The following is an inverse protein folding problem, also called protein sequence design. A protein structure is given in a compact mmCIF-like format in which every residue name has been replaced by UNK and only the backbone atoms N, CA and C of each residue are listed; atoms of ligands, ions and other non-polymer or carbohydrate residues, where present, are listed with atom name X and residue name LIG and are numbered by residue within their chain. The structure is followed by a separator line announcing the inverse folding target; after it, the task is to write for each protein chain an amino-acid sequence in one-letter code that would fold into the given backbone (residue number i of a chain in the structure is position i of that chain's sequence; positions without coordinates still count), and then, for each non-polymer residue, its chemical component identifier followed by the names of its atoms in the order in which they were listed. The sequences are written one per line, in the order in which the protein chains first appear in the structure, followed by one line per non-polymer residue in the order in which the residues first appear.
data_IF_574291220649
#
_entry.id   IF_574291220649
#
_cell.length_a   1.000
_cell.length_b   1.000
_cell.length_c   1.000
_cell.angle_alpha   90.00
_cell.angle_beta   90.00
_cell.angle_gamma   90.00
#
_symmetry.space_group_name_H-M   'P 1'
#
loop_
_entity.id
_entity.type
_entity.pdbx_description
1 polymer ?
#
# COMPACT_ATOMS: atom_id res chain seq x y z
N UNK A 1 -19.25 -4.98 -20.52
CA UNK A 1 -18.45 -4.32 -21.62
C UNK A 1 -18.74 -3.32 -21.77
N UNK A 2 -17.07 -2.27 -21.49
CA UNK A 2 -17.61 -0.86 -21.28
C UNK A 2 -16.06 -0.73 -22.21
N UNK A 3 -16.61 0.86 -23.11
CA UNK A 3 -15.49 1.07 -23.70
C UNK A 3 -15.38 2.89 -23.59
N UNK A 4 -14.13 2.88 -23.48
CA UNK A 4 -13.47 4.55 -23.70
C UNK A 4 -12.38 4.97 -24.89
N UNK A 5 -12.59 6.03 -25.48
CA UNK A 5 -12.04 6.98 -26.16
C UNK A 5 -10.79 7.80 -25.35
N UNK A 6 -9.49 7.87 -25.85
CA UNK A 6 -8.63 8.75 -25.34
C UNK A 6 -8.10 9.33 -26.03
N UNK A 7 -8.02 10.76 -26.63
CA UNK A 7 -7.47 11.47 -26.98
C UNK A 7 -5.48 10.97 -27.27
N UNK A 8 -5.42 11.01 -25.75
CA UNK A 8 -4.23 10.65 -25.72
C UNK A 8 -4.46 9.79 -24.57
N UNK A 9 -3.48 8.37 -24.00
CA UNK A 9 -2.83 8.11 -23.41
C UNK A 9 -1.59 7.06 -23.35
N UNK A 10 -0.93 6.69 -21.85
CA UNK A 10 0.60 6.55 -21.48
C UNK A 10 0.33 4.69 -22.13
N UNK A 11 0.89 4.46 -22.98
CA UNK A 11 0.87 3.12 -23.58
C UNK A 11 2.25 2.66 -24.04
N UNK A 12 2.80 1.38 -23.36
CA UNK A 12 3.74 0.47 -23.50
C UNK A 12 5.03 1.85 -23.04
N UNK A 13 4.63 2.88 -22.16
CA UNK A 13 6.05 3.39 -21.50
C UNK A 13 5.64 4.63 -22.88
N UNK A 14 5.10 4.78 -23.65
CA UNK A 14 4.99 6.22 -24.26
C UNK A 14 3.46 7.14 -24.52
N UNK A 15 3.61 8.36 -24.55
CA UNK A 15 1.85 9.00 -25.02
C UNK A 15 1.71 8.37 -26.64
N UNK A 16 0.78 7.59 -26.88
CA UNK A 16 0.00 7.53 -27.81
C UNK A 16 -1.32 8.20 -27.93
N UNK A 17 -1.62 8.22 -29.15
CA UNK A 17 -2.88 8.65 -29.83
C UNK A 17 -3.98 8.08 -30.05
N UNK A 18 -5.27 8.53 -29.83
CA UNK A 18 -6.11 8.11 -30.45
C UNK A 18 -6.57 6.41 -29.92
N UNK A 19 -6.35 6.61 -28.52
CA UNK A 19 -6.61 5.38 -27.95
C UNK A 19 -7.83 4.83 -27.28
N UNK A 20 -8.39 3.45 -28.12
CA UNK A 20 -9.48 3.04 -27.33
C UNK A 20 -9.41 2.35 -26.41
N UNK A 21 -9.99 1.96 -25.34
CA UNK A 21 -9.39 0.91 -24.08
C UNK A 21 -10.95 -0.06 -24.21
N UNK A 22 -10.97 -1.23 -24.36
CA UNK A 22 -12.12 -1.60 -23.98
C UNK A 22 -12.07 -2.60 -22.41
N UNK A 23 -13.10 -2.75 -22.12
CA UNK A 23 -12.86 -3.45 -20.32
C UNK A 23 -13.88 -4.31 -20.68
N UNK A 24 -13.89 -5.90 -20.17
CA UNK A 24 -15.05 -6.50 -19.23
C UNK A 24 -15.26 -6.64 -17.77
N UNK A 25 -15.85 -6.92 -16.98
CA UNK A 25 -16.01 -7.32 -16.02
C UNK A 25 -15.15 -6.31 -14.65
N UNK A 26 -14.56 -4.84 -15.33
CA UNK A 26 -13.33 -4.28 -14.41
C UNK A 26 -12.22 -4.33 -14.64
N UNK A 27 -12.08 -5.59 -15.72
CA UNK A 27 -10.27 -5.88 -16.71
C UNK A 27 -10.11 -4.82 -17.92
N UNK A 28 -9.42 -4.69 -18.22
CA UNK A 28 -8.85 -4.17 -19.74
C UNK A 28 -8.65 -5.53 -20.68
N UNK A 29 -9.83 -5.34 -21.49
CA UNK A 29 -9.76 -6.69 -22.75
C UNK A 29 -9.01 -6.54 -24.01
N UNK A 30 -9.02 -5.09 -24.05
CA UNK A 30 -8.12 -4.28 -25.22
C UNK A 30 -7.83 -3.04 -25.18
N UNK A 31 -6.74 -3.07 -25.91
CA UNK A 31 -5.78 -1.70 -26.13
C UNK A 31 -5.98 -1.17 -27.52
N UNK A 32 -6.81 -0.64 -27.70
CA UNK A 32 -6.38 -0.31 -29.69
C UNK A 32 -5.49 1.36 -29.96
N UNK A 33 -4.54 1.16 -30.48
CA UNK A 33 -3.66 2.95 -30.52
C UNK A 33 -4.32 3.26 -32.19
N UNK A 34 -4.13 4.41 -31.87
CA UNK A 34 -4.45 5.15 -33.60
C UNK A 34 -6.18 4.86 -34.15
N UNK A 35 -6.62 4.35 -33.07
CA UNK A 35 -8.28 3.70 -32.99
C UNK A 35 -9.67 5.49 -33.97
N UNK A 36 -10.21 5.18 -34.43
CA UNK A 36 -11.06 5.91 -35.35
C UNK A 36 -12.14 6.93 -33.99
N UNK A 37 -11.97 7.94 -33.84
CA UNK A 37 -12.25 9.12 -33.26
C UNK A 37 -13.83 8.54 -33.19
N UNK A 38 -13.98 8.62 -31.25
CA UNK A 38 -15.55 8.58 -31.08
C UNK A 38 -15.93 9.82 -30.29
N UNK A 39 -17.03 10.39 -30.41
CA UNK A 39 -17.74 10.93 -29.85
C UNK A 39 -17.68 11.42 -27.99
N UNK A 40 -17.96 10.17 -27.57
CA UNK A 40 -17.13 9.95 -26.48
C UNK A 40 -16.04 9.61 -25.91
N UNK A 41 -15.29 10.89 -25.90
CA UNK A 41 -13.27 11.40 -25.74
C UNK A 41 -13.69 11.95 -24.49
N UNK A 42 -12.37 11.65 -23.33
CA UNK A 42 -12.12 12.28 -22.04
C UNK A 42 -10.98 13.47 -22.82
N UNK A 43 -11.20 14.74 -22.72
CA UNK A 43 -9.96 15.58 -23.16
C UNK A 43 -8.75 15.33 -21.40
N UNK A 44 -7.54 15.13 -22.14
CA UNK A 44 -6.66 15.03 -20.89
C UNK A 44 -5.27 13.80 -21.48
N UNK A 45 -4.51 13.54 -20.76
CA UNK A 45 -3.71 12.00 -20.73
C UNK A 45 -4.52 10.90 -20.08
N UNK A 46 -5.16 10.16 -20.67
CA UNK A 46 -5.21 8.78 -19.53
C UNK A 46 -3.90 8.05 -19.30
N UNK A 47 -3.94 7.33 -17.97
CA UNK A 47 -2.76 7.10 -17.55
C UNK A 47 -3.37 5.88 -16.52
N UNK A 48 -2.85 4.71 -16.04
CA UNK A 48 -2.95 3.36 -14.88
C UNK A 48 -3.44 4.17 -13.99
N UNK A 49 -4.42 4.27 -12.71
CA UNK A 49 -4.58 4.56 -12.36
C UNK A 49 -3.94 4.25 -10.53
N UNK A 50 -3.22 4.71 -9.53
CA UNK A 50 -2.32 5.07 -8.68
C UNK A 50 -2.87 3.96 -7.70
N UNK A 51 -1.98 3.27 -7.18
CA UNK A 51 -2.22 2.64 -5.95
C UNK A 51 -1.23 3.09 -4.66
N UNK A 52 -2.22 3.05 -3.66
CA UNK A 52 -1.56 3.02 -2.57
C UNK A 52 -1.45 1.90 -1.95
N UNK A 53 -0.45 1.75 -1.58
CA UNK A 53 -0.17 0.02 -0.47
C UNK A 53 -0.74 0.47 0.62
N UNK A 54 -0.23 1.20 1.19
CA UNK A 54 -0.12 1.32 2.55
C UNK A 54 -0.77 2.55 3.23
N UNK A 55 -1.81 2.54 4.02
CA UNK A 55 -2.52 4.12 4.62
C UNK A 55 -3.19 3.36 6.22
N UNK A 56 -2.93 3.94 7.39
CA UNK A 56 -3.96 4.36 8.26
C UNK A 56 -4.89 5.38 7.87
N UNK A 57 -5.88 5.20 7.43
CA UNK A 57 -6.37 6.47 6.84
C UNK A 57 -7.35 7.41 8.22
N UNK A 58 -7.15 6.86 9.48
CA UNK A 58 -7.49 7.41 10.67
C UNK A 58 -6.59 8.61 11.11
N UNK A 59 -5.17 8.02 10.70
CA UNK A 59 -4.08 8.82 10.87
C UNK A 59 -4.15 10.58 10.25
N UNK A 60 -5.28 10.55 9.03
CA UNK A 60 -5.10 11.54 8.73
C UNK A 60 -5.92 12.59 9.79
N UNK A 61 -6.84 12.12 10.44
CA UNK A 61 -7.07 13.12 11.95
C UNK A 61 -5.98 13.62 12.41
N UNK A 62 -4.62 13.29 12.68
CA UNK A 62 -3.63 13.39 13.16
C UNK A 62 -2.78 15.06 12.48
N UNK A 63 -3.40 15.03 11.39
CA UNK A 63 -2.50 16.34 10.37
C UNK A 63 -2.54 17.67 11.41
N UNK A 64 -1.26 18.12 11.56
CA UNK A 64 -1.18 19.08 12.02
C UNK A 64 -1.16 18.92 13.83
N UNK A 65 -0.97 17.54 14.54
CA UNK A 65 -0.83 17.54 15.75
C UNK A 65 0.65 16.69 15.93
N UNK A 66 1.46 17.03 16.88
CA UNK A 66 2.31 16.30 17.24
C UNK A 66 3.78 16.90 16.59
N UNK A 67 3.44 18.34 15.96
CA UNK A 67 4.58 19.01 15.24
C UNK A 67 5.49 19.57 16.33
N UNK A 68 7.16 18.86 15.92
CA UNK A 68 7.90 19.51 16.96
C UNK A 68 8.37 18.47 17.90
N UNK A 69 7.85 17.08 18.38
CA UNK A 69 7.99 15.94 18.97
C UNK A 69 8.60 14.79 18.14
N UNK A 70 8.88 13.69 18.94
CA UNK A 70 9.44 12.84 18.24
C UNK A 70 8.70 11.79 17.80
N UNK A 71 8.66 10.51 16.98
CA UNK A 71 7.84 9.39 16.90
C UNK A 71 7.01 8.87 17.90
N UNK A 72 7.50 8.92 19.42
CA UNK A 72 7.21 8.34 20.38
C UNK A 72 5.58 8.97 21.01
N UNK A 73 5.85 10.43 21.01
CA UNK A 73 4.93 11.64 21.49
C UNK A 73 4.15 11.61 20.35
N UNK A 74 4.38 11.57 19.10
CA UNK A 74 3.39 11.27 17.87
C UNK A 74 2.80 10.48 18.07
N UNK A 75 3.33 8.76 18.40
CA UNK A 75 2.48 7.24 18.76
C UNK A 75 1.67 7.73 19.88
N UNK A 76 1.29 8.01 20.52
CA UNK A 76 0.86 8.77 22.15
C UNK A 76 -0.64 9.45 21.76
N UNK A 77 -0.66 10.30 20.87
CA UNK A 77 -1.58 11.44 20.13
C UNK A 77 -2.01 10.13 19.19
N UNK A 78 -1.67 9.53 18.37
CA UNK A 78 -2.18 8.44 17.66
C UNK A 78 -3.43 7.48 18.00
N UNK A 79 -2.78 6.93 19.31
CA UNK A 79 -3.72 5.91 20.47
C UNK A 79 -4.88 6.91 20.69
N UNK A 80 -4.61 8.31 21.69
CA UNK A 80 -5.29 8.92 22.09
C UNK A 80 -7.11 9.61 20.78
N UNK A 81 -6.23 9.47 19.27
CA UNK A 81 -7.09 9.41 18.40
C UNK A 81 -7.43 8.18 18.16
N UNK A 82 -7.05 7.45 18.18
CA UNK A 82 -7.91 5.82 17.54
C UNK A 82 -8.85 5.74 18.83
N UNK A 83 -8.66 5.38 20.29
CA UNK A 83 -9.79 5.65 21.71
C UNK A 83 -10.84 6.01 21.45
N UNK A 84 -10.89 7.03 20.51
CA UNK A 84 -11.59 8.18 20.46
C UNK A 84 -12.80 7.82 18.94
N UNK A 85 -12.14 6.75 18.57
CA UNK A 85 -12.86 6.70 17.21
C UNK A 85 -14.31 5.55 17.46
N UNK A 86 -15.59 5.51 16.83
CA UNK A 86 -16.81 4.89 17.02
C UNK A 86 -16.50 4.66 15.26
N UNK A 87 -17.53 3.60 15.23
CA UNK A 87 -17.52 3.12 13.79
C UNK A 87 -18.56 4.55 12.83
N UNK A 88 -19.22 4.91 13.51
CA UNK A 88 -19.60 6.73 12.50
C UNK A 88 -18.80 7.26 12.12
N UNK A 89 -17.99 7.97 13.38
CA UNK A 89 -17.00 8.92 13.42
C UNK A 89 -15.52 8.25 12.24
N UNK A 90 -15.55 6.80 12.31
CA UNK A 90 -14.17 6.33 11.70
C UNK A 90 -14.77 6.27 10.13
N UNK A 91 -15.95 5.78 9.72
CA UNK A 91 -16.52 5.86 8.12
C UNK A 91 -16.36 7.52 7.54
N UNK A 92 -17.00 8.82 8.37
CA UNK A 92 -16.89 9.81 7.87
C UNK A 92 -15.42 10.37 7.81
N UNK A 93 -14.55 10.16 8.64
CA UNK A 93 -13.46 10.45 8.65
C UNK A 93 -12.47 9.77 7.27
N UNK A 94 -12.69 8.68 7.35
CA UNK A 94 -12.47 6.91 5.99
C UNK A 94 -12.92 7.75 4.83
N UNK A 95 -14.16 8.03 4.92
CA UNK A 95 -14.92 8.73 3.51
C UNK A 95 -13.88 9.95 2.96
N UNK A 96 -14.02 10.94 4.01
CA UNK A 96 -13.43 12.14 3.58
C UNK A 96 -11.75 11.88 2.83
N UNK A 97 -10.83 11.12 3.73
CA UNK A 97 -9.44 10.94 3.09
C UNK A 97 -9.19 9.68 1.81
N UNK A 98 -10.28 8.93 1.79
CA UNK A 98 -10.57 8.33 0.38
C UNK A 98 -11.17 9.17 -0.27
N UNK A 99 -11.90 9.96 -0.79
CA UNK A 99 -12.52 11.18 -1.34
C UNK A 99 -11.20 11.85 -1.83
N UNK A 100 -10.05 12.07 -1.10
CA UNK A 100 -9.35 13.23 -1.26
C UNK A 100 -8.09 12.17 -1.98
N UNK A 101 -7.61 11.31 -1.69
CA UNK A 101 -6.99 9.81 -2.70
C UNK A 101 -7.21 10.03 -3.92
N UNK A 102 -9.17 9.73 -4.29
CA UNK A 102 -9.61 9.34 -5.74
C UNK A 102 -8.99 10.82 -6.00
N UNK A 103 -9.83 12.02 -5.71
CA UNK A 103 -9.47 13.53 -6.34
C UNK A 103 -8.02 13.39 -6.77
N UNK A 104 -7.39 13.11 -5.90
CA UNK A 104 -5.72 13.53 -6.38
C UNK A 104 -5.04 12.12 -7.51
N UNK A 105 -5.93 10.76 -7.89
CA UNK A 105 -5.48 9.45 -8.44
C UNK A 105 -5.26 8.79 -8.22
N UNK A 106 -5.43 8.52 -6.95
CA UNK A 106 -5.58 6.64 -6.29
C UNK A 106 -7.02 6.37 -6.59
N UNK A 107 -6.64 4.78 -7.14
CA UNK A 107 -7.98 4.06 -7.34
C UNK A 107 -8.19 3.21 -6.64
N UNK A 108 -7.02 2.60 -6.01
CA UNK A 108 -7.03 1.29 -5.28
C UNK A 108 -6.15 2.00 -3.87
N UNK A 109 -6.59 1.19 -2.51
CA UNK A 109 -5.82 1.52 -1.60
C UNK A 109 -5.94 0.24 -0.31
N UNK A 110 -4.39 0.04 0.17
CA UNK A 110 -4.29 -0.81 1.16
C UNK A 110 -4.39 -0.35 2.44
N UNK A 111 -5.09 -0.69 3.07
CA UNK A 111 -5.85 -0.01 4.72
C UNK A 111 -5.43 -0.74 5.72
N UNK A 112 -4.53 -0.50 6.50
CA UNK A 112 -3.84 -1.19 7.43
C UNK A 112 -4.39 -1.21 8.80
N UNK A 113 -5.42 -1.54 8.52
CA UNK A 113 -6.62 -1.54 9.80
C UNK A 113 -6.45 -2.85 10.98
N UNK A 114 -5.98 -1.65 12.55
CA UNK A 114 -6.09 -2.33 13.71
C UNK A 114 -6.76 -2.00 14.88
N UNK A 115 -8.18 -1.19 14.47
CA UNK A 115 -8.74 -0.22 15.25
C UNK A 115 -10.46 -0.42 15.36
N UNK A 116 -9.66 -2.88 16.11
CA UNK A 116 -11.30 -3.61 15.75
C UNK A 116 -11.59 -3.63 16.63
N UNK A 117 -12.21 -3.02 18.05
CA UNK A 117 -12.67 -3.42 19.10
C UNK A 117 -12.93 -2.37 19.87
N UNK A 118 -14.01 -1.98 20.66
CA UNK A 118 -14.37 -0.68 21.83
C UNK A 118 -12.98 -0.64 22.41
N UNK A 119 -13.26 0.56 23.19
CA UNK A 119 -11.41 1.01 23.78
C UNK A 119 -11.12 0.17 25.25
N UNK A 120 -12.61 -0.53 25.32
CA UNK A 120 -11.93 -1.43 26.98
C UNK A 120 -12.15 -3.16 26.43
N UNK A 121 -11.50 -3.12 24.64
CA UNK A 121 -11.73 -3.88 24.16
C UNK A 121 -12.38 -5.02 23.76
N UNK A 122 -13.74 -4.61 24.36
CA UNK A 122 -15.13 -5.82 23.94
C UNK A 122 -15.06 -5.49 22.34
N UNK A 123 -15.28 -6.77 21.53
CA UNK A 123 -15.56 -6.58 20.49
C UNK A 123 -16.93 -6.03 19.84
N UNK A 124 -17.15 -5.82 19.12
CA UNK A 124 -18.12 -5.17 17.92
C UNK A 124 -18.39 -6.51 17.82
N UNK A 125 -20.14 -6.90 17.68
CA UNK A 125 -20.93 -7.52 17.20
C UNK A 125 -21.03 -8.11 16.03
N UNK A 126 -20.82 -7.36 15.02
CA UNK A 126 -20.55 -7.28 13.19
C UNK A 126 -19.64 -6.83 12.95
N UNK A 127 -18.25 -6.58 13.11
CA UNK A 127 -17.05 -5.99 12.54
C UNK A 127 -17.30 -5.04 12.08
N UNK A 128 -17.93 -3.72 13.20
CA UNK A 128 -18.67 -2.47 12.72
C UNK A 128 -17.25 -1.84 12.49
N UNK A 129 -16.02 -1.66 13.24
CA UNK A 129 -15.20 -0.73 12.53
C UNK A 129 -14.93 -1.23 11.02
N UNK A 130 -14.60 -1.96 11.08
CA UNK A 130 -13.91 -2.98 10.12
C UNK A 130 -14.73 -2.53 8.62
N UNK A 131 -16.08 -2.79 8.70
CA UNK A 131 -17.62 -2.51 7.95
C UNK A 131 -17.56 -1.15 7.60
N UNK A 132 -17.48 0.07 8.60
CA UNK A 132 -17.26 1.22 8.57
C UNK A 132 -16.19 1.99 7.48
N UNK A 133 -14.96 1.26 8.28
CA UNK A 133 -14.17 1.56 6.70
C UNK A 133 -14.01 1.27 5.10
N UNK A 134 -14.88 0.00 5.44
CA UNK A 134 -14.96 -0.35 3.67
C UNK A 134 -15.83 0.28 3.18
N UNK A 135 -17.00 0.39 4.04
CA UNK A 135 -18.41 1.08 3.32
C UNK A 135 -18.02 2.84 2.77
N UNK A 136 -17.05 3.41 3.68
CA UNK A 136 -16.41 4.45 3.61
C UNK A 136 -15.57 4.20 2.04
N UNK A 137 -15.05 3.45 1.78
CA UNK A 137 -14.27 3.64 0.45
C UNK A 137 -15.01 3.18 -0.73
N UNK A 138 -15.99 2.05 -0.55
CA UNK A 138 -17.49 2.18 -1.82
C UNK A 138 -17.94 3.33 -2.09
N UNK A 139 -17.97 4.05 -0.81
CA UNK A 139 -19.22 5.44 -0.89
C UNK A 139 -18.36 6.34 -1.53
N UNK A 140 -16.82 6.20 -0.93
CA UNK A 140 -15.68 7.58 -2.62
C UNK A 140 -15.47 6.73 -3.16
N UNK A 141 -15.90 5.86 -3.82
CA UNK A 141 -15.78 4.94 -5.36
C UNK A 141 -14.14 4.36 -5.41
N UNK A 142 -13.55 4.50 -4.61
CA UNK A 142 -11.80 3.70 -4.20
C UNK A 142 -12.13 2.11 -4.16
N UNK A 143 -11.51 1.36 -4.96
CA UNK A 143 -10.74 -0.36 -4.33
C UNK A 143 -10.15 -0.30 -2.66
N UNK A 144 -10.90 -0.86 -1.51
CA UNK A 144 -9.65 -1.67 -0.66
C UNK A 144 -9.21 -2.56 -0.70
N UNK A 145 -8.25 -2.83 -0.26
CA UNK A 145 -8.03 -3.99 0.06
C UNK A 145 -7.89 -4.10 1.78
N UNK A 146 -8.66 -4.42 2.37
CA UNK A 146 -8.67 -4.25 3.92
C UNK A 146 -7.95 -5.71 4.70
N UNK A 147 -6.53 -4.85 4.97
CA UNK A 147 -5.84 -5.23 5.74
C UNK A 147 -5.53 -5.39 6.69
N UNK A 148 -6.65 -6.53 7.25
CA UNK A 148 -6.53 -6.58 8.75
C UNK A 148 -5.68 -7.36 9.72
N UNK A 149 -5.11 -6.76 10.88
CA UNK A 149 -4.32 -6.55 11.31
C UNK A 149 -4.01 -7.27 12.37
N UNK A 150 -3.16 -8.51 12.16
CA UNK A 150 -3.06 -9.57 13.84
C UNK A 150 -1.91 -8.15 14.66
N UNK A 151 -2.39 -8.20 15.90
CA UNK A 151 -1.36 -7.15 16.77
C UNK A 151 -2.10 -7.80 18.10
N UNK A 152 -0.68 -8.08 18.53
CA UNK A 152 -0.90 -8.76 20.14
C UNK A 152 0.02 -8.22 21.11
N UNK A 153 1.19 -7.95 20.91
CA UNK A 153 1.83 -7.39 22.04
C UNK A 153 2.69 -6.36 21.81
N UNK A 154 2.68 -5.06 22.68
CA UNK A 154 3.12 -3.64 22.80
C UNK A 154 4.58 -3.67 22.35
N UNK A 155 5.47 -5.06 22.37
CA UNK A 155 7.01 -5.15 22.06
C UNK A 155 7.23 -6.53 22.81
N UNK A 156 7.90 -6.89 22.03
CA UNK A 156 8.70 -8.20 22.28
C UNK A 156 8.47 -9.08 23.54
N UNK A 157 8.02 -9.92 23.87
CA UNK A 157 7.75 -10.72 25.19
C UNK A 157 6.23 -9.91 26.13
N UNK A 158 5.40 -8.17 25.42
CA UNK A 158 5.05 -7.26 26.61
C UNK A 158 4.07 -7.82 26.22
N UNK A 159 3.13 -7.88 26.89
CA UNK A 159 1.45 -7.80 26.92
C UNK A 159 0.95 -6.34 25.83
N UNK A 160 -0.03 -6.32 25.43
CA UNK A 160 -0.74 -4.82 25.18
C UNK A 160 -1.14 -4.05 26.49
N UNK A 161 -0.70 -2.68 26.04
CA UNK A 161 -0.91 -1.36 27.01
C UNK A 161 -2.58 -1.20 27.48
N UNK A 162 -2.63 -0.61 27.94
CA UNK A 162 -4.02 -0.23 28.09
C UNK A 162 -4.83 0.61 26.82
N UNK A 163 -4.02 1.30 26.15
CA UNK A 163 -4.46 2.21 24.98
C UNK A 163 -4.19 1.18 23.72
N UNK A 164 -3.91 0.30 23.87
CA UNK A 164 -3.82 -0.69 22.75
C UNK A 164 -4.43 -1.49 22.50
N UNK A 165 -5.47 -2.32 23.97
CA UNK A 165 -6.68 -3.13 24.21
C UNK A 165 -7.45 -3.30 23.01
N UNK A 166 -7.76 -2.38 22.47
CA UNK A 166 -8.77 -2.53 21.43
C UNK A 166 -8.03 -3.01 19.69
N UNK A 167 -6.74 -3.55 19.58
CA UNK A 167 -6.04 -3.55 18.76
C UNK A 167 -5.74 -4.87 19.12
N UNK A 168 -6.28 -5.92 19.77
CA UNK A 168 -5.30 -7.11 19.90
C UNK A 168 -7.11 -8.50 20.04
N UNK A 169 -6.47 -9.39 19.66
CA UNK A 169 -7.60 -10.39 19.84
C UNK A 169 -7.42 -11.65 20.71
N UNK A 170 -6.23 -11.13 21.56
CA UNK A 170 -5.81 -11.91 22.80
C UNK A 170 -4.91 -13.16 22.39
N UNK A 171 -5.16 -13.87 21.45
CA UNK A 171 -4.20 -14.52 20.50
C UNK A 171 -3.94 -14.15 19.06
N UNK A 172 -3.42 -15.27 18.43
CA UNK A 172 -3.24 -15.43 17.17
C UNK A 172 -4.20 -16.59 16.36
N UNK A 173 -4.46 -17.45 17.39
CA UNK A 173 -5.87 -17.77 17.38
C UNK A 173 -6.95 -17.35 17.18
N UNK A 174 -7.68 -16.22 18.52
CA UNK A 174 -8.46 -15.40 18.02
C UNK A 174 -9.07 -14.85 17.12
N UNK A 175 -7.37 -13.63 16.47
CA UNK A 175 -7.49 -13.17 15.45
C UNK A 175 -7.95 -13.85 13.98
N UNK A 176 -7.25 -14.76 13.83
CA UNK A 176 -7.55 -15.72 12.89
C UNK A 176 -9.13 -16.28 12.80
N UNK A 177 -9.46 -16.52 14.02
CA UNK A 177 -11.04 -16.59 13.69
C UNK A 177 -12.17 -15.35 13.23
N UNK A 178 -11.59 -14.01 13.78
CA UNK A 178 -11.95 -12.79 13.67
C UNK A 178 -11.84 -12.35 11.65
N UNK A 179 -10.65 -12.61 11.42
CA UNK A 179 -10.15 -12.33 10.13
C UNK A 179 -10.79 -13.54 9.04
N UNK A 180 -11.23 -14.95 9.32
CA UNK A 180 -11.94 -15.72 8.65
C UNK A 180 -13.79 -15.06 8.77
N UNK A 181 -14.26 -14.87 9.72
CA UNK A 181 -15.78 -14.43 9.85
C UNK A 181 -15.42 -13.23 9.63
N UNK A 182 -14.98 -11.99 9.63
CA UNK A 182 -15.18 -11.05 8.88
C UNK A 182 -14.83 -10.90 7.11
N UNK A 183 -14.17 -12.02 6.54
CA UNK A 183 -13.73 -12.20 5.86
C UNK A 183 -15.33 -13.26 5.08
N UNK A 184 -15.87 -13.25 5.83
CA UNK A 184 -17.26 -14.42 5.21
C UNK A 184 -18.36 -12.75 5.17
N UNK A 185 -17.78 -11.83 6.54
CA UNK A 185 -19.07 -10.73 6.38
C UNK A 185 -18.75 -9.74 5.19
N UNK A 186 -18.01 -9.71 4.29
CA UNK A 186 -17.36 -8.67 3.88
C UNK A 186 -18.30 -8.17 2.40
N UNK A 187 -19.13 -7.18 2.23
CA UNK A 187 -19.65 -6.87 1.00
C UNK A 187 -18.77 -7.60 -0.36
N UNK A 188 -20.13 -8.43 -1.18
CA UNK A 188 -19.72 -8.89 -2.30
C UNK A 188 -19.45 -7.93 -3.87
N UNK A 189 -18.48 -7.66 -3.41
CA UNK A 189 -18.26 -6.40 -4.33
C UNK A 189 -16.59 -6.13 -5.13
N UNK A 190 -17.04 -5.71 -6.04
CA UNK A 190 -15.35 -5.99 -6.67
C UNK A 190 -14.60 -4.95 -6.48
N UNK A 191 -15.13 -3.63 -5.80
CA UNK A 191 -13.93 -3.17 -4.93
C UNK A 191 -13.56 -3.18 -3.59
N UNK A 192 -13.95 -4.22 -2.89
CA UNK A 192 -13.11 -4.86 -1.46
C UNK A 192 -12.86 -6.19 -1.87
N UNK A 193 -11.59 -6.28 -0.80
CA UNK A 193 -10.54 -7.36 -1.19
C UNK A 193 -10.35 -8.16 0.44
N UNK A 194 -10.54 -8.71 0.43
CA UNK A 194 -10.04 -9.37 2.06
C UNK A 194 -8.36 -8.61 1.88
N UNK A 195 -7.61 -8.64 2.87
CA UNK A 195 -6.22 -9.17 3.02
C UNK A 195 -5.88 -9.14 4.52
N UNK A 196 -4.60 -9.38 4.67
CA UNK A 196 -3.98 -9.52 6.40
C UNK A 196 -2.75 -8.45 6.50
N UNK A 197 -2.75 -8.15 7.64
CA UNK A 197 -1.14 -7.62 7.89
C UNK A 197 -0.40 -7.83 9.13
N UNK A 198 0.71 -8.26 9.53
CA UNK A 198 1.41 -8.69 10.93
C UNK A 198 1.58 -7.22 11.47
N UNK A 199 1.36 -6.65 12.17
CA UNK A 199 1.56 -5.28 12.63
C UNK A 199 3.32 -5.37 12.67
N UNK A 200 4.05 -5.68 13.12
CA UNK A 200 5.53 -6.31 12.72
C UNK A 200 6.04 -7.10 13.88
N UNK A 201 7.74 -7.38 14.00
CA UNK A 201 8.43 -8.15 14.79
C UNK A 201 8.07 -7.67 16.11
N UNK A 202 7.96 -6.57 16.38
CA UNK A 202 7.48 -6.09 17.64
C UNK A 202 6.07 -6.59 18.65
N UNK A 203 5.13 -6.65 17.44
CA UNK A 203 4.01 -6.60 18.29
C UNK A 203 3.14 -8.34 17.63
N UNK A 204 4.09 -9.14 16.90
CA UNK A 204 3.40 -10.71 16.53
C UNK A 204 5.09 -11.11 16.82
N UNK A 205 4.73 -12.89 17.90
CA UNK A 205 6.31 -13.02 17.84
C UNK A 205 6.64 -14.09 16.55
N UNK A 206 7.82 -14.46 16.32
CA UNK A 206 8.04 -15.55 14.78
C UNK A 206 7.00 -16.60 14.98
N UNK A 207 6.75 -17.30 16.34
CA UNK A 207 6.00 -18.51 15.89
C UNK A 207 4.38 -18.16 15.73
N UNK A 208 4.13 -16.67 16.50
CA UNK A 208 2.66 -16.01 16.10
C UNK A 208 2.45 -15.77 14.39
N UNK A 209 3.68 -15.61 14.07
CA UNK A 209 3.75 -15.05 12.40
C UNK A 209 3.50 -16.34 11.86
N UNK A 210 4.32 -17.30 12.02
CA UNK A 210 3.96 -18.81 11.31
C UNK A 210 2.70 -18.96 11.45
N UNK A 211 2.01 -19.12 12.58
CA UNK A 211 0.88 -19.75 12.65
C UNK A 211 -0.26 -18.84 11.96
N UNK A 212 0.21 -17.70 12.24
CA UNK A 212 -0.87 -16.52 11.12
C UNK A 212 -0.83 -16.73 9.32
N UNK A 213 0.43 -17.00 8.85
CA UNK A 213 0.66 -17.14 7.70
C UNK A 213 0.52 -18.26 7.18
N UNK A 214 0.06 -19.49 7.90
CA UNK A 214 -0.30 -20.57 7.80
C UNK A 214 -2.09 -20.84 7.91
N UNK A 215 -2.37 -19.93 8.71
CA UNK A 215 -3.67 -19.98 9.11
C UNK A 215 -4.68 -19.49 7.43
N UNK A 216 -3.97 -18.29 6.87
CA UNK A 216 -4.31 -18.00 5.68
C UNK A 216 -4.47 -18.33 4.43
N UNK A 217 -5.45 -18.38 3.56
CA UNK A 217 -6.13 -18.26 2.24
C UNK A 217 -4.29 -17.82 1.62
N UNK A 218 -3.65 -19.06 0.33
CA UNK A 218 -2.32 -18.84 -0.29
C UNK A 218 -2.83 -17.03 -1.32
N UNK A 219 -4.07 -16.56 -1.36
CA UNK A 219 -4.18 -15.63 -2.19
C UNK A 219 -4.65 -14.08 -1.47
N UNK A 220 -4.48 -14.74 0.15
CA UNK A 220 -4.77 -13.24 0.83
C UNK A 220 -3.28 -12.16 0.66
N UNK A 221 -3.18 -11.01 0.39
CA UNK A 221 -1.87 -10.45 0.78
C UNK A 221 -1.48 -10.28 2.20
N UNK A 222 -0.69 -10.24 2.11
CA UNK A 222 0.24 -10.14 3.81
C UNK A 222 1.35 -8.65 3.89
N UNK A 223 0.86 -7.78 4.39
CA UNK A 223 1.52 -6.76 4.60
C UNK A 223 2.37 -6.77 5.98
N UNK A 224 3.29 -6.08 6.60
CA UNK A 224 3.69 -5.77 7.39
C UNK A 224 4.93 -4.75 7.85
N UNK A 225 5.10 -4.04 8.91
CA UNK A 225 5.97 -3.34 8.64
C UNK A 225 7.20 -4.03 9.29
N UNK A 226 8.49 -3.35 8.97
CA UNK A 226 9.62 -3.70 8.80
C UNK A 226 10.59 -2.59 8.77
N UNK A 227 11.51 -2.86 9.91
CA UNK A 227 12.55 -1.90 10.19
C UNK A 227 12.71 -0.65 10.06
N UNK A 228 11.63 0.23 10.42
CA UNK A 228 11.15 1.35 9.94
C UNK A 228 12.12 2.41 10.85
N UNK A 229 12.30 2.26 12.27
CA UNK A 229 12.86 2.77 12.93
C UNK A 229 14.50 2.03 13.53
N UNK A 230 15.41 2.49 13.64
CA UNK A 230 16.65 2.00 14.19
C UNK A 230 16.46 1.27 15.38
N UNK A 231 15.49 1.60 15.87
CA UNK A 231 15.25 0.78 17.29
C UNK A 231 14.60 -0.03 17.43
N UNK A 232 13.90 -1.10 16.41
CA UNK A 232 13.01 -1.56 15.81
C UNK A 232 13.84 -2.75 15.66
N UNK A 233 15.08 -2.47 14.85
CA UNK A 233 15.76 -3.32 14.57
C UNK A 233 17.06 -3.90 15.48
N UNK A 234 17.00 -2.69 16.62
CA UNK A 234 18.22 -2.82 17.82
C UNK A 234 17.57 -3.83 18.51
N UNK A 235 15.82 -3.90 19.02
CA UNK A 235 15.14 -4.39 19.89
C UNK A 235 14.76 -5.78 19.48
N UNK A 236 15.16 -5.99 18.14
CA UNK A 236 14.36 -7.08 17.28
C UNK A 236 15.92 -8.07 17.41
N UNK A 237 17.28 -7.63 17.37
CA UNK A 237 18.07 -8.22 17.26
C UNK A 237 18.54 -8.15 19.11
N UNK A 238 18.29 -7.62 19.85
CA UNK A 238 18.32 -8.47 20.90
C UNK A 238 17.36 -9.30 21.42
N UNK A 239 16.33 -9.30 21.19
CA UNK A 239 15.48 -10.35 21.87
C UNK A 239 15.56 -11.62 20.79
N UNK A 240 16.04 -11.50 19.41
CA UNK A 240 15.70 -12.68 18.40
C UNK A 240 17.24 -12.90 17.85
N UNK A 241 18.15 -12.11 18.18
CA UNK A 241 19.40 -12.63 17.93
C UNK A 241 19.68 -12.26 15.86
N UNK A 242 18.42 -11.96 15.21
CA UNK A 242 18.03 -11.20 14.08
C UNK A 242 17.38 -10.35 14.04
N UNK A 243 17.48 -10.18 12.08
CA UNK A 243 16.73 -8.90 11.36
C UNK A 243 15.54 -8.65 11.86
N UNK A 244 14.57 -7.56 11.50
CA UNK A 244 13.15 -7.80 11.43
C UNK A 244 13.31 -8.82 10.27
N UNK A 245 13.54 -8.50 9.06
CA UNK A 245 13.33 -9.34 7.30
C UNK A 245 13.83 -10.85 7.99
N UNK A 246 14.93 -11.21 8.90
CA UNK A 246 15.22 -12.81 8.46
C UNK A 246 14.51 -13.01 10.14
N UNK A 247 13.70 -12.59 10.77
CA UNK A 247 12.10 -12.81 11.38
C UNK A 247 11.47 -13.45 10.71
N UNK A 248 10.91 -12.63 9.56
CA UNK A 248 10.22 -12.63 8.91
C UNK A 248 10.27 -14.01 7.91
N UNK A 249 11.28 -13.95 7.52
CA UNK A 249 11.81 -15.63 6.54
C UNK A 249 11.84 -16.50 7.01
N UNK A 250 12.69 -16.48 8.47
CA UNK A 250 12.00 -17.64 9.59
C UNK A 250 11.16 -18.17 9.97
N UNK A 251 10.20 -17.33 9.79
CA UNK A 251 8.33 -17.78 9.80
C UNK A 251 7.66 -17.48 8.66
N UNK A 252 8.54 -18.04 7.48
CA UNK A 252 7.98 -18.01 6.24
C UNK A 252 6.95 -17.41 5.89
N UNK A 253 6.76 -16.04 6.31
CA UNK A 253 6.35 -14.49 6.42
C UNK A 253 6.71 -14.04 4.53
N UNK A 254 7.66 -13.76 4.40
CA UNK A 254 8.15 -13.66 3.17
C UNK A 254 7.81 -14.37 2.27
N UNK A 255 7.17 -13.72 1.14
CA UNK A 255 6.91 -14.49 -0.15
C UNK A 255 6.33 -13.26 -1.14
N UNK A 256 5.90 -13.36 -2.76
CA UNK A 256 5.27 -12.86 -3.57
C UNK A 256 3.80 -12.19 -2.97
N UNK A 257 3.47 -12.64 -2.27
CA UNK A 257 2.15 -12.07 -1.67
C UNK A 257 2.31 -11.02 -0.56
N UNK A 258 3.55 -10.93 0.14
CA UNK A 258 4.05 -10.01 0.67
C UNK A 258 4.64 -8.89 0.21
N UNK A 259 4.31 -8.03 1.23
CA UNK A 259 4.42 -6.60 1.32
C UNK A 259 5.03 -5.97 2.42
N UNK A 260 6.64 -5.90 2.28
CA UNK A 260 7.12 -4.96 3.64
C UNK A 260 7.08 -3.55 3.54
N UNK A 261 6.47 -2.85 4.16
CA UNK A 261 6.32 -1.31 4.48
C UNK A 261 7.68 -1.08 4.98
N UNK A 262 7.85 0.35 4.93
CA UNK A 262 9.19 1.18 5.09
C UNK A 262 10.57 0.58 4.61
N UNK A 263 10.83 -0.51 5.17
CA UNK A 263 12.61 -1.37 4.70
C UNK A 263 13.59 -0.16 4.82
N UNK A 264 13.00 0.90 5.38
CA UNK A 264 14.28 1.83 5.83
C UNK A 264 15.42 1.93 5.84
N UNK A 265 16.09 0.53 7.13
CA UNK A 265 17.20 0.58 7.87
C UNK A 265 17.38 -0.86 7.19
N UNK A 266 17.65 -1.44 6.23
CA UNK A 266 17.58 -3.00 5.70
C UNK A 266 19.18 -2.96 6.10
N UNK A 267 20.03 -4.09 6.02
CA UNK A 267 21.42 -4.48 5.95
C UNK A 267 20.84 -4.98 4.23
N UNK A 268 22.36 -5.48 3.48
CA UNK A 268 22.44 -5.98 2.65
C UNK A 268 21.84 -7.52 2.28
N UNK A 269 21.83 -8.20 3.70
CA UNK A 269 21.58 -9.73 3.81
C UNK A 269 19.60 -9.32 3.58
N UNK A 270 19.35 -8.32 4.14
CA UNK A 270 17.84 -8.26 4.17
C UNK A 270 17.28 -7.71 2.86
N UNK A 271 17.76 -6.88 2.03
CA UNK A 271 17.66 -6.84 0.45
C UNK A 271 17.57 -8.01 -0.18
N UNK A 272 18.79 -8.84 0.18
CA UNK A 272 18.87 -10.11 -0.85
C UNK A 272 17.90 -11.12 -0.10
N UNK A 273 17.07 -11.03 0.95
CA UNK A 273 16.38 -12.09 1.08
C UNK A 273 15.18 -11.45 0.76
N UNK A 274 14.46 -10.17 0.53
CA UNK A 274 13.32 -9.75 -0.47
C UNK A 274 13.14 -9.97 -1.44
N UNK A 275 14.33 -9.95 -2.27
CA UNK A 275 14.36 -9.64 -3.82
C UNK A 275 14.60 -11.70 -4.44
N UNK A 276 15.10 -12.46 -3.62
CA UNK A 276 14.90 -13.87 -3.79
C UNK A 276 13.55 -14.19 -3.39
N UNK A 277 12.94 -13.78 -2.45
CA UNK A 277 11.56 -14.06 -1.92
C UNK A 277 10.49 -13.53 -2.97
N UNK A 278 11.14 -12.36 -3.88
CA UNK A 278 9.83 -11.93 -4.50
C UNK A 278 8.69 -10.95 -3.90
N UNK A 279 9.17 -10.70 -2.71
CA UNK A 279 8.50 -9.46 -1.48
C UNK A 279 8.21 -8.34 -2.01
N UNK A 280 7.41 -7.56 -2.21
CA UNK A 280 7.52 -6.06 -2.66
C UNK A 280 7.01 -5.47 -0.93
N UNK A 281 7.73 -4.06 -1.70
CA UNK A 281 8.73 -3.19 -0.43
C UNK A 281 7.90 -1.79 -1.13
N UNK A 282 6.66 -2.11 -0.10
CA UNK A 282 5.98 -0.13 0.01
C UNK A 282 7.12 0.91 0.94
N UNK A 283 7.62 1.82 0.22
CA UNK A 283 8.21 3.19 0.90
C UNK A 283 6.88 3.86 1.00
N UNK A 284 6.89 4.76 1.61
CA UNK A 284 5.49 5.96 2.23
C UNK A 284 6.85 6.85 2.11
N UNK A 285 7.62 8.08 1.44
CA UNK A 285 8.49 8.84 1.44
C UNK A 285 7.97 9.92 2.11
N UNK A 286 6.95 10.57 1.77
CA UNK A 286 6.17 11.71 3.21
C UNK A 286 6.46 11.95 4.63
N UNK A 287 5.81 10.56 4.78
CA UNK A 287 5.52 9.91 6.34
C UNK A 287 6.84 9.72 6.39
N UNK A 288 7.80 8.98 6.24
CA UNK A 288 9.19 8.67 6.67
C UNK A 288 9.86 10.27 6.57
N UNK A 289 9.63 11.13 5.73
CA UNK A 289 10.21 12.66 5.77
C UNK A 289 9.68 13.17 7.36
N UNK A 290 8.00 13.21 7.46
CA UNK A 290 7.48 13.33 8.29
C UNK A 290 7.94 13.39 10.26
N UNK A 291 8.21 11.66 9.71
CA UNK A 291 8.29 11.22 11.12
C UNK A 291 9.82 11.05 11.51
N UNK A 292 10.55 11.53 10.86
CA UNK A 292 12.14 11.37 10.52
C UNK A 292 12.88 10.00 10.97
N UNK A 293 12.39 9.01 9.88
CA UNK A 293 12.82 7.69 9.69
C UNK A 293 13.66 7.19 8.83
N UNK A 294 14.30 8.25 8.28
CA UNK A 294 15.24 8.28 7.43
C UNK A 294 15.11 7.82 5.79
N UNK A 295 15.98 7.15 5.14
CA UNK A 295 16.03 7.18 3.70
C UNK A 295 16.57 5.98 3.70
N UNK A 296 15.35 4.68 3.01
CA UNK A 296 15.32 3.89 2.42
C UNK A 296 16.43 3.57 1.46
N UNK A 297 17.06 2.19 1.66
CA UNK A 297 17.97 1.82 0.21
C UNK A 297 17.28 1.39 -1.20
N UNK A 298 16.80 2.79 -1.83
CA UNK A 298 16.11 2.40 -2.89
C UNK A 298 17.18 1.79 -3.98
N UNK A 299 18.21 2.50 -4.30
CA UNK A 299 18.81 2.39 -5.06
C UNK A 299 19.78 0.52 -5.16
N UNK A 300 20.09 0.24 -3.82
CA UNK A 300 20.27 -0.99 -3.95
C UNK A 300 19.21 -1.88 -3.80
N UNK A 301 18.02 -1.93 -3.43
CA UNK A 301 16.82 -2.60 -3.78
C UNK A 301 16.11 -2.67 -4.90
N UNK A 302 16.58 -1.75 -6.05
CA UNK A 302 16.46 -1.59 -7.49
C UNK A 302 17.73 -2.59 -8.05
N UNK A 303 18.44 -2.60 -7.76
CA UNK A 303 20.12 -3.04 -8.28
C UNK A 303 19.59 -4.86 -7.83
N UNK A 304 19.12 -4.98 -6.90
CA UNK A 304 18.72 -6.50 -6.70
C UNK A 304 17.10 -6.89 -7.08
N UNK A 305 17.14 -5.94 -8.01
CA UNK A 305 15.46 -6.36 -8.50
C UNK A 305 14.17 -6.74 -7.93
N UNK A 306 14.20 -5.64 -6.41
CA UNK A 306 13.28 -5.66 -5.75
C UNK A 306 12.18 -5.06 -6.21
N UNK A 307 10.86 -5.31 -5.90
CA UNK A 307 9.95 -4.90 -6.54
C UNK A 307 9.39 -3.62 -5.51
N UNK A 308 9.56 -2.66 -5.78
CA UNK A 308 8.67 -1.00 -5.00
C UNK A 308 7.72 -0.83 -5.59
N UNK A 309 6.96 -0.38 -4.44
CA UNK A 309 5.52 0.29 -4.62
C UNK A 309 5.20 1.84 -3.60
N UNK A 310 4.53 2.46 -3.66
CA UNK A 310 4.24 3.56 -2.84
C UNK A 310 2.78 3.17 -2.02
N UNK A 311 3.34 4.24 -0.75
CA UNK A 311 2.19 4.34 0.47
C UNK A 311 1.66 5.69 0.81
N UNK A 312 1.04 6.19 1.65
CA UNK A 312 0.58 7.35 2.06
C UNK A 312 0.91 6.99 3.72
N UNK A 313 0.77 6.23 3.90
CA UNK A 313 0.60 5.98 5.69
C UNK A 313 -0.23 6.45 6.36
N UNK A 314 0.17 7.70 6.90
CA UNK A 314 -0.09 8.91 7.90
C UNK A 314 -1.31 9.53 7.14
N UNK A 315 -1.41 9.42 5.87
CA UNK A 315 -2.12 10.37 5.05
C UNK A 315 -2.14 11.99 5.62
N UNK A 316 -0.43 11.97 5.91
CA UNK A 316 -0.63 13.70 5.71
C UNK A 316 -0.49 14.17 4.29
N UNK A 317 -0.03 13.86 3.79
CA UNK A 317 0.17 13.81 1.69
C UNK A 317 -0.75 12.77 1.35
N UNK A 318 -1.70 12.95 0.27
CA UNK A 318 -2.39 11.82 -0.18
C UNK A 318 -2.44 12.14 -2.09
N UNK A 319 -1.20 13.08 -2.52
CA UNK A 319 -1.11 13.03 -3.61
C UNK A 319 0.52 11.85 -4.26
N UNK A 320 0.02 11.19 -5.16
CA UNK A 320 0.96 9.64 -5.89
C UNK A 320 2.07 10.75 -6.22
N UNK A 321 1.54 11.74 -6.93
CA UNK A 321 2.68 12.58 -7.50
C UNK A 321 3.87 12.83 -6.22
N UNK A 322 3.33 13.32 -5.75
CA UNK A 322 4.27 14.20 -4.40
C UNK A 322 4.82 12.80 -4.20
N UNK A 323 4.02 11.19 -3.59
CA UNK A 323 4.91 10.54 -2.93
C UNK A 323 6.18 10.00 -4.10
N UNK A 324 5.81 9.90 -5.33
CA UNK A 324 6.87 9.39 -6.59
C UNK A 324 7.82 10.40 -6.26
N UNK A 325 7.94 11.70 -5.98
CA UNK A 325 8.47 13.04 -6.10
C UNK A 325 9.64 12.66 -4.68
N UNK A 326 8.95 12.40 -4.37
CA UNK A 326 10.03 12.36 -2.38
C UNK A 326 10.77 11.26 -2.62
N UNK A 327 10.21 10.39 -3.43
CA UNK A 327 10.71 8.61 -3.17
C UNK A 327 12.20 8.93 -4.27
N UNK A 328 11.90 9.97 -4.87
CA UNK A 328 13.09 10.03 -6.64
C UNK A 328 14.01 10.64 -5.53
N UNK A 329 13.82 11.83 -5.13
CA UNK A 329 14.11 13.00 -4.23
C UNK A 329 15.23 12.79 -3.63
N UNK A 330 14.56 11.92 -2.52
CA UNK A 330 15.46 11.53 -1.21
C UNK A 330 16.23 10.40 -1.94
N UNK A 331 16.27 10.06 -2.57
CA UNK A 331 17.32 8.80 -3.48
C UNK A 331 18.21 9.65 -4.28
N UNK A 332 17.92 10.60 -4.66
CA UNK A 332 18.99 11.75 -5.14
C UNK A 332 19.98 12.22 -4.39
N UNK A 333 19.19 12.34 -3.02
CA UNK A 333 20.51 13.49 -1.81
C UNK A 333 21.24 11.93 -1.41
N UNK A 334 20.11 10.75 -0.99
CA UNK A 334 21.05 9.83 -0.31
C UNK A 334 22.87 9.27 -1.45
N UNK A 335 21.84 9.40 -2.70
CA UNK A 335 23.12 8.54 -3.42
C UNK A 335 24.23 9.45 -4.61
N UNK A 336 23.66 10.60 -4.28
CA UNK A 336 24.36 12.42 -4.66
C UNK A 336 24.48 12.04 -6.60
N UNK A 337 23.21 11.30 -7.00
CA UNK A 337 23.02 10.73 -8.46
C UNK A 337 22.01 10.79 -9.19
N UNK A 338 21.16 11.61 -9.80
CA UNK A 338 20.86 12.24 -10.82
C UNK A 338 19.45 10.91 -11.37
N UNK A 339 18.15 10.99 -11.28
CA UNK A 339 18.14 10.03 -12.24
C UNK A 339 18.00 8.26 -11.68
N UNK A 340 18.20 7.73 -10.74
CA UNK A 340 18.27 6.63 -10.05
C UNK A 340 17.54 6.04 -10.72
N UNK A 341 15.90 6.96 -10.56
CA UNK A 341 14.44 6.03 -10.61
C UNK A 341 13.87 6.32 -11.91
N UNK A 342 14.27 5.70 -13.09
CA UNK A 342 13.65 5.95 -14.58
C UNK A 342 12.12 6.74 -14.55
N UNK A 343 11.37 7.20 -15.22
CA UNK A 343 10.27 7.72 -15.13
C UNK A 343 9.25 6.40 -15.63
N UNK A 344 9.50 5.51 -16.28
CA UNK A 344 8.88 3.84 -16.45
C UNK A 344 8.61 3.18 -15.73
N UNK A 345 9.89 3.39 -14.08
CA UNK A 345 9.94 2.59 -13.11
C UNK A 345 9.12 3.32 -12.32
N UNK A 346 9.07 4.55 -11.61
CA UNK A 346 7.94 5.40 -11.39
C UNK A 346 6.87 5.35 -11.21
N UNK A 347 6.44 5.09 -12.76
CA UNK A 347 4.97 4.81 -13.15
C UNK A 347 4.48 3.64 -12.49
N UNK A 348 5.09 2.04 -12.88
CA UNK A 348 5.75 1.00 -12.10
C UNK A 348 5.30 0.91 -10.89
N UNK A 349 5.70 1.65 -10.21
CA UNK A 349 6.34 2.13 -8.74
C UNK A 349 4.10 2.21 -8.51
N UNK A 350 3.69 3.54 -9.03
CA UNK A 350 2.74 3.56 -8.49
C UNK A 350 1.46 3.22 -8.96
N UNK A 351 1.65 2.45 -9.45
CA UNK A 351 0.57 1.95 -10.78
C UNK A 351 0.62 0.21 -10.42
N UNK A 352 1.05 -0.54 -10.92
CA UNK A 352 1.06 -2.07 -11.58
C UNK A 352 1.86 -2.62 -10.36
N UNK A 353 2.70 -2.42 -9.81
CA UNK A 353 3.62 -2.97 -8.83
C UNK A 353 2.45 -2.74 -7.61
N UNK A 354 2.13 -1.87 -7.40
CA UNK A 354 0.69 -1.80 -6.39
C UNK A 354 -0.43 -2.41 -6.30
N UNK A 355 -0.60 -2.64 -7.75
CA UNK A 355 -1.66 -3.52 -7.73
C UNK A 355 -1.47 -4.74 -7.45
N UNK A 356 -0.20 -4.97 -7.78
CA UNK A 356 0.08 -6.39 -7.27
C UNK A 356 0.34 -6.47 -5.69
N UNK A 357 1.13 -5.28 -5.36
CA UNK A 357 1.12 -6.04 -3.35
C UNK A 357 -0.71 -5.90 -3.10
N UNK A 358 -1.72 -5.20 -3.46
CA UNK A 358 -2.97 -5.54 -3.06
C UNK A 358 -3.84 -6.63 -3.61
N UNK A 359 -3.41 -6.97 -4.56
CA UNK A 359 -3.99 -8.39 -5.38
C UNK A 359 -3.25 -9.05 -6.03
N UNK A 360 -2.51 -9.93 -5.10
CA UNK A 360 -1.46 -11.14 -5.59
C UNK A 360 -1.87 -12.00 -6.49
N UNK A 361 -1.25 -12.40 -7.52
CA UNK A 361 -1.79 -13.84 -8.72
C UNK A 361 -1.69 -14.91 -7.91
N UNK A 362 -2.04 -16.15 -8.35
CA UNK A 362 -2.50 -17.17 -7.93
C UNK A 362 -0.65 -17.58 -8.22
N UNK A 363 -0.38 -18.29 -7.34
CA UNK A 363 0.97 -18.96 -7.75
C UNK A 363 2.48 -18.38 -7.69
N UNK A 364 3.48 -18.79 -7.42
CA UNK A 364 4.54 -18.75 -8.27
C UNK A 364 4.76 -17.98 -9.62
N UNK A 365 5.12 -16.61 -9.72
CA UNK A 365 5.07 -16.43 -10.91
C UNK A 365 6.66 -16.89 -11.82
N UNK A 366 6.16 -17.17 -13.08
CA UNK A 366 7.21 -18.15 -13.78
C UNK A 366 8.51 -17.04 -13.76
N UNK A 367 9.29 -17.22 -13.24
CA UNK A 367 10.34 -16.61 -13.32
C UNK A 367 10.86 -16.60 -15.10
N UNK A 368 10.42 -14.90 -15.11
CA UNK A 368 10.35 -14.42 -16.73
C UNK A 368 10.06 -15.18 -17.73
N UNK A 369 8.80 -14.76 -18.25
CA UNK A 369 8.54 -14.54 -19.54
C UNK A 369 8.26 -13.13 -19.87
N UNK A 370 9.46 -12.16 -19.22
CA UNK A 370 9.29 -11.09 -19.88
C UNK A 370 9.17 -10.95 -21.49
N UNK A 371 8.11 -10.71 -21.76
CA UNK A 371 8.09 -10.41 -23.62
C UNK A 371 8.46 -8.19 -23.24
N UNK A 372 9.28 -8.11 -24.54
CA UNK A 372 9.70 -7.12 -23.92
C UNK A 372 9.35 -6.08 -23.85
N UNK A 373 7.45 -6.39 -24.52
CA UNK A 373 6.15 -5.26 -24.41
C UNK A 373 5.64 -5.04 -22.96
N UNK A 374 5.79 -6.32 -22.08
CA UNK A 374 5.10 -6.43 -21.08
C UNK A 374 5.56 -6.26 -19.80
N UNK A 375 6.78 -4.94 -19.89
CA UNK A 375 7.78 -4.53 -18.85
C UNK A 375 7.56 -2.78 -18.92
N UNK A 376 6.50 -2.41 -19.81
CA UNK A 376 6.63 -0.97 -20.11
C UNK A 376 5.87 -0.78 -19.09
N UNK A 377 5.59 0.34 -18.83
CA UNK A 377 4.18 1.19 -17.99
C UNK A 377 3.64 1.63 -18.88
N UNK A 378 2.35 1.99 -18.38
CA UNK A 378 0.93 1.95 -18.99
C UNK A 378 -0.21 1.96 -18.94
N UNK A 379 -0.92 1.88 -19.51
CA UNK A 379 -2.67 0.94 -20.04
C UNK A 379 -2.17 -0.66 -20.57
N UNK A 380 -2.79 -1.87 -20.18
CA UNK A 380 -1.85 -3.19 -20.78
C UNK A 380 -3.56 -4.05 -20.30
N UNK A 381 -4.07 -4.71 -21.43
CA UNK A 381 -5.24 -5.68 -21.25
C UNK A 381 -4.04 -6.67 -20.00
N UNK A 382 -5.49 -7.50 -19.06
CA UNK A 382 -5.41 -7.76 -18.40
C UNK A 382 -5.43 -7.24 -16.74
N UNK A 383 -4.80 -5.57 -17.14
CA UNK A 383 -4.71 -4.63 -15.86
C UNK A 383 -6.20 -4.45 -15.19
N UNK A 384 -6.81 -3.74 -14.14
CA UNK A 384 -7.88 -3.37 -13.57
C UNK A 384 -8.28 -2.11 -14.49
N UNK A 385 -9.09 -2.02 -15.06
CA UNK A 385 -9.93 -1.27 -16.11
C UNK A 385 -9.98 0.46 -15.11
N UNK A 386 -9.06 0.75 -14.33
CA UNK A 386 -9.01 1.96 -13.67
C UNK A 386 -8.18 2.94 -14.18
N UNK A 387 -8.55 3.88 -14.52
CA UNK A 387 -8.29 4.97 -15.46
C UNK A 387 -7.97 6.28 -14.69
N UNK A 388 -6.88 7.10 -14.77
CA UNK A 388 -6.76 8.49 -14.08
C UNK A 388 -6.68 9.21 -15.93
N UNK A 389 -7.07 10.58 -15.99
CA UNK A 389 -6.90 11.18 -17.09
C UNK A 389 -6.53 12.64 -16.20
N UNK A 390 -5.08 12.95 -16.71
CA UNK A 390 -4.55 13.81 -15.95
C UNK A 390 -4.85 15.19 -17.14
N UNK A 391 -5.04 16.12 -16.64
CA UNK A 391 -5.08 17.66 -17.68
C UNK A 391 -3.82 18.19 -17.85
N UNK A 392 -3.01 18.15 -18.88
CA UNK A 392 -1.74 18.35 -19.53
C UNK A 392 -1.84 20.44 -19.39
N UNK A 393 -2.77 20.75 -19.70
CA UNK A 393 -3.20 22.22 -19.44
C UNK A 393 -3.33 22.64 -18.18
N UNK A 394 -3.35 22.21 -16.98
CA UNK A 394 -3.09 22.40 -15.47
C UNK A 394 -1.39 23.63 -15.42
N UNK A 395 -1.88 24.03 -14.73
CA UNK A 395 -0.42 25.02 -14.33
C UNK A 395 0.87 24.26 -14.15
N UNK A 396 0.59 23.23 -13.52
CA UNK A 396 1.69 22.29 -12.78
C UNK A 396 2.17 21.32 -13.90
N UNK A 397 1.37 21.15 -14.91
CA UNK A 397 1.97 20.45 -15.72
C UNK A 397 2.43 20.95 -17.03
N UNK A 398 1.37 22.02 -17.39
CA UNK A 398 1.88 22.93 -18.59
C UNK A 398 2.81 22.71 -19.55
N UNK A 399 3.07 22.62 -20.37
CA UNK A 399 4.81 22.56 -20.98
C UNK A 399 5.57 21.30 -20.70
N UNK A 400 5.04 20.41 -20.09
CA UNK A 400 5.61 18.97 -19.71
C UNK A 400 5.43 18.03 -21.01
N UNK A 401 6.92 17.21 -20.98
CA UNK A 401 6.25 15.96 -21.50
C UNK A 401 5.64 14.73 -20.43
N UNK A 402 4.65 14.35 -21.14
CA UNK A 402 3.50 13.41 -19.92
C UNK A 402 4.40 11.95 -19.91
N UNK A 403 5.16 11.68 -20.84
CA UNK A 403 5.80 10.59 -20.81
C UNK A 403 7.20 10.83 -19.54
N UNK A 404 7.52 12.13 -18.85
CA UNK A 404 7.96 12.08 -18.14
C UNK A 404 8.03 12.66 -16.48
N UNK A 405 6.60 12.69 -16.41
CA UNK A 405 5.70 12.44 -15.22
C UNK A 405 5.83 11.08 -14.56
N UNK A 406 5.99 11.47 -13.39
CA UNK A 406 5.48 12.07 -12.47
C UNK A 406 7.36 12.71 -12.02
#
# INVERSE_FOLDING_TARGET
MSEWFFPKALVEGRVAHNVRVSSDAGVITEVTVDAQHDRHSFSGVAVPGFANTHSHVFHRGLRGAGEGEDFWSWRTEMYRLANRLDPDSYHRLARAAFAEMVAAGYTSVGEFHYVHHRPDGTPYPHHDMELAVVNAAVDAGIRITLLDTCYLHAGPGAPLGEDQTRFGDGSVKGWLERWHALTDALPDSPLVTPGAALHSVRAVSPDEMATAVSGLPDRAPIHVHVSEQPRENEECLAAHGLTPTAVLERAGALSNRTTVVHATHLSDDDIAMIARTDTIVSLCPTTEADLGDGIARVKDLLDAEARLTIGTDEDVVTDPFAELRMLESTTRLATGTRGVIGCNSLWKIGSRNGVASLRPAAGPRPHQVSTPASDLAGLSVGDPADVVVVDPSSARLAGGDPTRWP
#
